data_IF_352821767246
#
_entry.id   IF_352821767246
#
_cell.length_a   1.000
_cell.length_b   1.000
_cell.length_c   1.000
_cell.angle_alpha   90.00
_cell.angle_beta   90.00
_cell.angle_gamma   90.00
#
_symmetry.space_group_name_H-M   'P 1'
#
loop_
_entity.id
_entity.type
_entity.pdbx_description
1 polymer ?
#
# COMPACT_ATOMS: atom_id res chain seq x y z
N UNK A 1 -14.30 29.35 11.43
CA UNK A 1 -14.13 28.11 11.29
C UNK A 1 -13.75 27.74 12.76
N UNK A 2 -14.67 26.97 13.90
CA UNK A 2 -15.09 26.49 15.38
C UNK A 2 -14.13 25.56 15.27
N UNK A 3 -13.09 25.42 16.35
CA UNK A 3 -12.51 24.62 16.91
C UNK A 3 -12.61 23.22 16.59
N UNK A 4 -14.15 23.15 17.28
CA UNK A 4 -14.81 21.80 17.08
C UNK A 4 -14.56 21.24 15.48
N UNK A 5 -15.18 21.95 14.81
CA UNK A 5 -15.17 21.90 13.46
C UNK A 5 -13.95 20.77 12.55
N UNK A 6 -12.96 21.38 13.07
CA UNK A 6 -11.36 21.07 12.67
C UNK A 6 -11.04 19.65 13.04
N UNK A 7 -11.48 19.29 14.67
CA UNK A 7 -11.48 18.16 15.05
C UNK A 7 -12.09 17.20 14.31
N UNK A 8 -13.41 17.21 14.01
CA UNK A 8 -14.34 16.66 13.22
C UNK A 8 -14.16 16.19 11.83
N UNK A 9 -13.63 16.76 10.90
CA UNK A 9 -13.15 16.91 9.84
C UNK A 9 -11.76 16.12 9.66
N UNK A 10 -10.83 16.63 10.84
CA UNK A 10 -9.46 15.71 10.85
C UNK A 10 -10.15 14.12 11.28
N UNK A 11 -10.61 13.75 11.88
CA UNK A 11 -11.29 12.51 12.41
C UNK A 11 -11.99 12.07 11.48
N UNK A 12 -12.88 12.15 10.42
CA UNK A 12 -13.11 11.29 9.31
C UNK A 12 -12.18 11.27 8.03
N UNK A 13 -11.37 12.09 8.32
CA UNK A 13 -9.78 11.90 7.58
C UNK A 13 -9.39 11.11 7.73
N UNK A 14 -8.42 10.64 9.04
CA UNK A 14 -8.44 9.81 9.84
C UNK A 14 -8.93 8.11 9.35
N UNK A 15 -10.65 8.34 9.85
CA UNK A 15 -11.29 7.33 9.33
C UNK A 15 -11.19 6.75 8.25
N UNK A 16 -11.03 7.25 6.68
CA UNK A 16 -11.34 7.15 6.13
C UNK A 16 -9.78 6.72 5.02
N UNK A 17 -8.45 6.91 5.94
CA UNK A 17 -6.92 6.89 5.40
C UNK A 17 -6.85 5.57 5.99
N UNK A 18 -7.80 4.55 7.20
CA UNK A 18 -7.79 3.90 7.63
C UNK A 18 -8.39 2.37 6.70
N UNK A 19 -9.73 3.06 6.49
CA UNK A 19 -10.70 2.16 5.61
C UNK A 19 -9.62 1.84 4.22
N UNK A 20 -9.06 2.38 3.85
CA UNK A 20 -7.96 2.43 2.60
C UNK A 20 -6.78 1.32 3.18
N UNK A 21 -6.32 1.38 4.32
CA UNK A 21 -5.22 0.41 4.60
C UNK A 21 -5.94 -0.54 4.32
N UNK A 22 -7.20 -0.82 4.75
CA UNK A 22 -7.83 -2.59 5.37
C UNK A 22 -8.24 -2.88 3.53
N UNK A 23 -8.48 -1.97 3.06
CA UNK A 23 -9.43 -2.27 1.63
C UNK A 23 -8.28 -2.39 0.38
N UNK A 24 -7.29 -1.65 0.43
CA UNK A 24 -6.21 -1.71 -0.43
C UNK A 24 -4.42 -2.22 -0.37
N UNK A 25 -4.76 -1.76 0.99
CA UNK A 25 -3.06 -2.78 1.19
C UNK A 25 -3.08 -3.60 2.26
N UNK A 26 -4.09 -4.49 2.54
CA UNK A 26 -4.43 -5.75 3.37
C UNK A 26 -3.97 -5.41 4.66
N UNK A 27 -4.24 -4.06 5.30
CA UNK A 27 -3.74 -4.48 7.30
C UNK A 27 -5.02 -4.62 7.37
N UNK A 28 -5.34 -5.63 8.42
CA UNK A 28 -5.96 -6.28 9.33
C UNK A 28 -6.39 -5.29 10.40
N UNK A 29 -7.43 -5.37 11.05
CA UNK A 29 -8.71 -4.40 11.90
C UNK A 29 -7.42 -4.08 13.47
N UNK A 30 -6.62 -4.83 13.60
CA UNK A 30 -6.07 -4.67 14.86
C UNK A 30 -4.81 -4.05 14.20
N UNK A 31 -4.58 -4.26 13.11
CA UNK A 31 -3.15 -2.87 12.44
C UNK A 31 -3.33 -1.83 11.95
N UNK A 32 -4.83 -1.25 11.94
CA UNK A 32 -5.58 0.04 11.43
C UNK A 32 -6.08 0.62 12.53
N UNK A 33 -5.89 -0.31 13.97
CA UNK A 33 -6.96 0.08 15.22
C UNK A 33 -6.11 1.74 15.89
N UNK A 34 -7.04 2.29 16.14
CA UNK A 34 -6.64 3.87 16.21
C UNK A 34 -7.42 4.21 17.22
N UNK A 35 -7.17 4.78 18.53
CA UNK A 35 -7.81 5.45 20.00
C UNK A 35 -7.25 6.81 20.37
N UNK A 36 -8.34 8.07 20.04
CA UNK A 36 -7.74 9.19 20.74
C UNK A 36 -7.75 8.68 22.39
N UNK A 37 -6.58 8.76 23.42
CA UNK A 37 -6.86 8.99 25.07
C UNK A 37 -6.43 10.17 25.56
N UNK A 38 -6.35 11.45 24.72
CA UNK A 38 -5.89 12.34 25.12
C UNK A 38 -6.37 13.64 24.38
N UNK A 39 -7.23 14.38 24.60
CA UNK A 39 -6.96 15.70 24.12
C UNK A 39 -6.87 17.07 24.73
N UNK A 40 -5.54 17.05 25.44
CA UNK A 40 -5.77 18.71 26.03
C UNK A 40 -5.11 20.08 24.98
N UNK A 41 -4.91 21.54 25.59
CA UNK A 41 -4.95 22.65 24.77
C UNK A 41 -3.18 22.30 24.51
N UNK A 42 -3.42 22.19 22.97
CA UNK A 42 -2.01 21.90 22.15
C UNK A 42 -1.37 20.03 22.38
N UNK A 43 -2.06 19.29 22.67
CA UNK A 43 -1.30 18.10 22.84
C UNK A 43 -2.56 17.24 22.89
N UNK A 44 -2.32 16.22 21.19
CA UNK A 44 -3.24 15.12 21.40
C UNK A 44 -1.93 13.86 21.82
N UNK A 45 -2.87 12.56 22.24
CA UNK A 45 -2.62 11.17 22.24
C UNK A 45 -3.20 10.43 21.64
N UNK A 46 -2.48 9.64 20.43
CA UNK A 46 -2.89 8.28 19.98
C UNK A 46 -2.28 7.35 20.24
N UNK A 47 -3.31 6.03 20.76
CA UNK A 47 -2.67 4.70 20.80
C UNK A 47 -3.19 3.92 19.33
N UNK A 48 -2.12 3.63 19.28
CA UNK A 48 -2.21 2.64 17.77
C UNK A 48 -1.16 1.67 17.83
N UNK A 49 -1.19 0.57 16.67
CA UNK A 49 -0.46 -0.37 16.66
C UNK A 49 1.22 -0.07 15.78
N UNK A 50 1.88 -1.28 16.05
CA UNK A 50 3.36 -1.29 15.55
C UNK A 50 3.27 -0.45 14.25
N UNK A 51 2.76 -1.18 12.66
CA UNK A 51 2.65 -1.46 11.72
C UNK A 51 2.08 0.16 11.50
N UNK A 52 0.95 1.18 12.18
CA UNK A 52 0.96 1.82 11.55
C UNK A 52 1.91 3.45 12.61
N UNK A 53 2.90 3.14 13.68
CA UNK A 53 3.60 3.63 14.21
C UNK A 53 5.09 3.78 13.19
N UNK A 54 5.26 2.87 12.68
CA UNK A 54 6.32 2.85 11.35
C UNK A 54 6.20 3.53 10.11
N UNK A 55 5.00 3.44 9.79
CA UNK A 55 4.44 4.16 8.40
C UNK A 55 4.50 5.97 9.04
N UNK A 56 3.92 6.15 10.10
CA UNK A 56 3.75 7.62 10.63
C UNK A 56 4.83 8.21 11.15
N UNK A 57 5.86 7.63 11.48
CA UNK A 57 7.24 7.71 11.96
C UNK A 57 8.25 8.32 10.75
N UNK A 58 7.89 7.09 9.62
CA UNK A 58 8.73 7.69 8.56
C UNK A 58 8.08 8.85 7.72
N UNK A 59 7.00 9.01 7.65
CA UNK A 59 6.36 10.27 7.17
C UNK A 59 6.67 11.31 7.77
N UNK A 60 6.77 11.24 8.83
CA UNK A 60 6.87 12.19 10.26
C UNK A 60 8.77 13.06 9.54
N UNK A 61 9.54 11.43 9.50
CA UNK A 61 10.73 11.94 8.88
C UNK A 61 10.70 12.27 7.90
N UNK A 62 10.33 12.40 6.26
CA UNK A 62 10.13 12.68 5.40
C UNK A 62 9.77 14.43 5.36
N UNK A 63 8.58 14.62 6.43
CA UNK A 63 8.00 15.84 6.13
C UNK A 63 8.71 16.67 7.37
N UNK A 64 9.57 16.33 8.59
CA UNK A 64 9.15 17.60 9.31
C UNK A 64 11.13 17.10 9.57
N UNK A 65 12.00 16.19 9.14
CA UNK A 65 12.94 15.78 9.52
C UNK A 65 13.73 15.13 10.88
N UNK A 66 14.45 16.08 11.30
CA UNK A 66 14.94 15.94 13.04
C UNK A 66 14.16 16.89 14.16
N UNK A 67 13.40 17.56 13.66
CA UNK A 67 12.51 17.95 14.85
C UNK A 67 11.57 17.21 15.44
N UNK A 68 11.92 16.49 16.00
CA UNK A 68 11.46 15.17 17.36
C UNK A 68 10.58 15.55 18.50
N UNK A 69 10.81 17.52 18.42
CA UNK A 69 10.09 17.94 19.67
C UNK A 69 9.07 17.79 19.44
N UNK A 70 7.90 17.61 18.44
CA UNK A 70 6.57 17.69 18.10
C UNK A 70 5.88 16.22 18.20
N UNK A 71 6.93 15.59 17.98
CA UNK A 71 6.23 14.14 17.89
C UNK A 71 6.99 13.58 18.84
N UNK A 72 6.32 12.73 19.90
CA UNK A 72 7.38 11.66 20.52
C UNK A 72 6.13 10.40 20.41
N UNK A 73 7.01 9.09 20.69
CA UNK A 73 6.49 7.67 20.49
C UNK A 73 7.08 7.22 21.42
N UNK A 74 5.94 6.48 22.17
CA UNK A 74 6.21 5.74 23.41
C UNK A 74 5.48 3.75 23.74
N UNK A 75 6.61 3.11 23.55
CA UNK A 75 6.01 1.72 23.48
C UNK A 75 5.30 1.70 24.94
N UNK A 76 4.21 0.88 25.03
CA UNK A 76 3.06 0.50 25.69
C UNK A 76 2.26 -0.67 25.75
N UNK A 77 2.83 -1.53 26.09
CA UNK A 77 2.92 -3.21 25.60
C UNK A 77 2.65 -4.14 24.54
N UNK A 78 1.78 -3.91 23.61
CA UNK A 78 1.65 -4.42 22.47
C UNK A 78 1.29 -3.06 21.53
N UNK A 79 0.57 -1.98 22.00
CA UNK A 79 0.43 -0.58 21.74
C UNK A 79 1.57 0.22 21.41
N UNK A 80 1.53 1.25 21.30
CA UNK A 80 2.31 2.55 21.17
C UNK A 80 1.33 3.84 21.52
N UNK A 81 2.04 4.73 21.63
CA UNK A 81 1.42 6.19 21.98
C UNK A 81 2.29 7.01 20.96
N UNK A 82 1.45 7.96 20.47
CA UNK A 82 2.15 8.78 19.68
C UNK A 82 1.58 10.47 20.40
N UNK A 83 2.53 11.17 20.44
CA UNK A 83 2.07 12.27 21.33
C UNK A 83 2.55 13.52 20.32
N UNK A 84 1.20 14.14 20.50
CA UNK A 84 1.64 14.95 19.11
C UNK A 84 1.36 16.67 20.37
N UNK A 85 2.59 17.70 20.39
CA UNK A 85 2.69 18.80 21.06
C UNK A 85 2.42 20.08 19.79
N UNK A 86 1.64 20.34 19.00
CA UNK A 86 1.34 21.28 18.01
C UNK A 86 0.70 22.36 17.93
N UNK A 87 0.38 23.03 19.19
CA UNK A 87 -0.26 24.25 19.29
C UNK A 87 -1.86 24.21 18.60
N UNK A 88 -2.70 23.07 18.45
CA UNK A 88 -3.91 22.86 18.16
C UNK A 88 -4.05 22.20 16.76
N UNK A 89 -3.53 21.38 15.73
CA UNK A 89 -3.31 20.87 14.52
C UNK A 89 -3.07 19.71 14.81
N UNK A 90 -3.01 19.01 15.89
CA UNK A 90 -2.61 17.37 15.82
C UNK A 90 -2.71 16.83 15.15
N UNK A 91 -4.24 16.85 15.42
CA UNK A 91 -5.45 15.63 14.39
C UNK A 91 -4.92 15.66 13.02
N UNK A 92 -4.61 17.14 12.57
CA UNK A 92 -4.24 17.19 11.22
C UNK A 92 -3.10 17.02 10.62
N UNK A 93 -2.23 16.88 11.51
CA UNK A 93 -0.37 16.58 11.35
C UNK A 93 -0.66 15.05 11.11
N UNK A 94 -1.59 14.21 12.21
CA UNK A 94 -1.47 12.73 12.00
C UNK A 94 -2.39 12.40 10.66
N UNK A 95 -3.72 12.84 10.19
CA UNK A 95 -4.33 12.56 9.46
C UNK A 95 -3.40 12.91 7.84
N UNK A 96 -2.73 13.93 8.20
CA UNK A 96 -1.35 14.29 6.72
C UNK A 96 -0.88 13.11 6.63
N UNK A 97 0.10 12.51 7.97
CA UNK A 97 1.00 11.56 7.93
C UNK A 97 0.82 10.23 7.38
N UNK A 98 -0.85 9.74 7.94
CA UNK A 98 -1.75 8.70 7.46
C UNK A 98 -1.83 8.59 5.53
N UNK A 99 -1.95 9.99 5.27
CA UNK A 99 -2.46 10.42 3.88
C UNK A 99 -1.54 10.08 2.96
N UNK A 100 -0.18 10.38 3.23
CA UNK A 100 1.14 10.19 2.90
C UNK A 100 2.02 9.08 2.84
N UNK A 101 1.92 8.06 4.16
CA UNK A 101 1.83 6.72 4.11
C UNK A 101 0.67 5.79 3.08
N UNK A 102 -0.24 6.04 2.66
CA UNK A 102 -1.25 5.84 1.78
C UNK A 102 -0.45 6.22 0.33
N UNK A 103 -0.11 7.32 -0.04
CA UNK A 103 0.72 7.52 -1.18
C UNK A 103 1.72 7.01 -1.60
N UNK A 104 2.68 6.70 -0.31
CA UNK A 104 4.19 5.69 -0.37
C UNK A 104 3.45 4.54 -1.08
N UNK A 105 2.63 4.21 -0.46
CA UNK A 105 2.64 2.66 -0.77
C UNK A 105 1.62 2.38 -1.81
N UNK A 106 0.83 3.03 -2.61
CA UNK A 106 -0.01 3.40 -3.76
C UNK A 106 1.44 3.19 -4.90
N UNK A 107 2.79 4.20 -4.85
CA UNK A 107 3.65 4.41 -5.55
C UNK A 107 4.27 2.84 -5.28
N UNK A 108 4.72 2.47 -4.23
CA UNK A 108 5.26 1.41 -4.20
C UNK A 108 4.74 -0.17 -4.41
N UNK A 109 3.43 0.05 -4.74
CA UNK A 109 2.41 -0.83 -5.26
C UNK A 109 2.69 -0.69 -6.99
N UNK A 110 2.87 0.41 -7.60
CA UNK A 110 2.62 0.62 -8.73
C UNK A 110 3.84 0.07 -8.97
N UNK A 111 4.68 0.96 -8.49
CA UNK A 111 6.76 -0.11 -8.86
C UNK A 111 6.64 -1.61 -8.77
N UNK A 112 6.11 -2.13 -7.98
CA UNK A 112 5.73 -3.65 -7.92
C UNK A 112 5.17 -4.55 -8.90
N UNK A 113 3.73 -3.75 -9.24
CA UNK A 113 3.24 -4.38 -10.56
C UNK A 113 3.77 -3.95 -11.50
N UNK A 114 3.80 -3.16 -12.00
CA UNK A 114 5.02 -2.51 -13.47
C UNK A 114 6.15 -3.81 -13.42
N UNK A 115 7.05 -4.00 -12.31
CA UNK A 115 7.88 -4.48 -12.68
C UNK A 115 7.07 -6.30 -12.90
N UNK A 116 6.39 -6.65 -11.97
CA UNK A 116 5.96 -8.04 -12.01
C UNK A 116 5.22 -8.15 -14.01
N UNK A 117 4.73 -7.38 -14.51
CA UNK A 117 4.37 -7.32 -15.34
C UNK A 117 5.41 -7.39 -16.64
N UNK A 118 6.88 -6.97 -16.39
CA UNK A 118 7.84 -6.75 -17.43
C UNK A 118 8.41 -8.11 -16.97
N UNK A 119 8.51 -9.05 -16.04
CA UNK A 119 8.73 -10.22 -16.29
C UNK A 119 7.95 -10.86 -16.74
N UNK A 120 6.35 -10.86 -16.57
CA UNK A 120 5.65 -11.91 -17.43
C UNK A 120 6.24 -11.42 -19.04
N UNK A 121 6.21 -10.46 -19.45
CA UNK A 121 6.49 -10.00 -20.94
C UNK A 121 7.19 -10.34 -21.67
N UNK A 122 8.36 -10.48 -20.43
CA UNK A 122 9.83 -10.45 -21.20
C UNK A 122 9.70 -12.13 -20.77
N UNK A 123 9.60 -13.17 -19.86
CA UNK A 123 8.88 -14.34 -20.37
C UNK A 123 8.55 -14.95 -21.64
N UNK A 124 6.97 -14.30 -22.00
CA UNK A 124 6.51 -14.46 -22.91
C UNK A 124 7.38 -13.80 -24.47
N UNK A 125 7.54 -12.89 -24.52
CA UNK A 125 8.98 -12.47 -25.67
C UNK A 125 10.01 -13.73 -25.78
N UNK A 126 10.52 -13.77 -25.25
CA UNK A 126 11.55 -15.06 -25.15
C UNK A 126 11.00 -16.48 -26.05
N UNK A 127 9.84 -17.04 -25.56
CA UNK A 127 9.37 -17.67 -26.25
C UNK A 127 8.73 -17.56 -27.47
N UNK A 128 8.63 -16.11 -27.67
CA UNK A 128 7.75 -15.93 -28.58
C UNK A 128 8.70 -15.14 -29.90
N UNK A 129 9.92 -14.82 -29.57
CA UNK A 129 11.31 -14.96 -30.20
C UNK A 129 11.52 -15.64 -31.39
N UNK A 130 10.70 -16.76 -30.75
CA UNK A 130 11.31 -18.31 -31.37
C UNK A 130 9.91 -18.92 -32.71
N UNK A 131 9.46 -18.16 -32.74
CA UNK A 131 7.74 -18.30 -33.24
C UNK A 131 6.65 -16.99 -34.13
N UNK A 132 6.39 -17.21 -35.04
CA UNK A 132 5.17 -16.13 -35.59
C UNK A 132 4.01 -15.61 -34.84
N UNK A 133 4.30 -14.78 -34.04
CA UNK A 133 2.87 -15.18 -32.90
C UNK A 133 2.27 -13.75 -32.95
N UNK A 134 0.90 -13.42 -33.89
CA UNK A 134 0.48 -12.57 -34.33
C UNK A 134 -0.26 -11.77 -33.02
N UNK A 135 -0.80 -11.96 -31.99
CA UNK A 135 -0.93 -11.18 -30.59
C UNK A 135 -0.13 -11.34 -29.63
N UNK A 136 0.19 -10.32 -28.85
CA UNK A 136 0.86 -9.42 -27.55
C UNK A 136 -0.16 -10.43 -26.62
N UNK A 137 0.30 -10.89 -25.42
CA UNK A 137 -0.21 -11.27 -24.47
C UNK A 137 -0.86 -9.99 -23.33
N UNK A 138 -2.45 -10.16 -23.00
CA UNK A 138 -2.69 -9.23 -21.94
C UNK A 138 -2.32 -9.74 -20.62
N UNK A 139 -1.62 -8.96 -20.21
CA UNK A 139 -1.27 -8.74 -18.83
C UNK A 139 -2.42 -7.36 -18.12
N UNK A 140 -2.64 -8.00 -16.11
CA UNK A 140 -3.15 -6.86 -15.84
C UNK A 140 -3.00 -7.38 -14.09
N UNK A 141 -3.23 -6.62 -12.97
CA UNK A 141 -3.05 -7.01 -11.89
C UNK A 141 -4.01 -6.67 -10.82
N UNK A 142 -5.23 -7.46 -10.32
CA UNK A 142 -6.30 -7.21 -9.44
C UNK A 142 -6.38 -8.07 -8.46
N UNK A 143 -7.23 -7.10 -7.30
CA UNK A 143 -6.80 -8.08 -6.19
C UNK A 143 -5.85 -8.94 -5.51
N UNK A 144 -4.70 -8.31 -5.41
CA UNK A 144 -3.09 -8.99 -5.03
C UNK A 144 -2.91 -9.73 -6.21
N UNK A 145 -3.38 -9.92 -7.40
CA UNK A 145 -2.92 -11.03 -8.11
C UNK A 145 -2.33 -10.92 -9.73
N UNK A 146 -1.53 -11.01 -10.19
CA UNK A 146 -1.47 -10.84 -11.43
C UNK A 146 -1.97 -12.01 -12.42
N UNK A 147 -3.09 -11.85 -13.48
CA UNK A 147 -3.16 -12.14 -14.58
C UNK A 147 -2.79 -11.96 -15.84
N UNK A 148 -2.49 -13.37 -16.38
CA UNK A 148 -1.67 -13.30 -17.75
C UNK A 148 -2.94 -13.69 -18.86
N UNK A 149 -3.57 -13.35 -20.19
CA UNK A 149 -4.16 -13.95 -20.70
C UNK A 149 -3.37 -13.62 -22.43
N UNK A 150 -3.34 -14.66 -23.56
CA UNK A 150 -3.25 -14.79 -24.66
C UNK A 150 -3.28 -16.01 -25.45
N UNK A 151 -2.93 -15.87 -26.75
CA UNK A 151 -3.69 -17.15 -27.97
C UNK A 151 -2.64 -17.12 -28.15
N UNK A 152 -2.61 -19.20 -28.48
CA UNK A 152 -1.85 -19.87 -29.14
C UNK A 152 -2.03 -21.09 -30.16
N UNK A 153 -1.81 -20.66 -31.38
CA UNK A 153 -2.77 -21.55 -32.33
C UNK A 153 -4.01 -22.09 -32.19
N UNK A 154 -4.92 -21.01 -31.81
CA UNK A 154 -6.49 -20.63 -31.25
C UNK A 154 -6.62 -20.92 -30.04
N UNK A 155 -5.75 -21.73 -29.26
CA UNK A 155 -6.11 -21.50 -27.89
C UNK A 155 -5.80 -20.53 -26.67
N UNK A 156 -6.77 -20.34 -26.20
CA UNK A 156 -6.74 -19.67 -24.98
C UNK A 156 -5.69 -20.11 -23.66
N UNK A 157 -5.19 -19.08 -23.20
CA UNK A 157 -4.32 -19.85 -21.94
C UNK A 157 -4.42 -18.63 -21.49
N UNK A 158 -4.85 -18.70 -19.77
CA UNK A 158 -5.11 -18.22 -18.40
C UNK A 158 -4.25 -18.23 -17.44
N UNK A 159 -3.41 -17.72 -17.31
CA UNK A 159 -2.76 -17.99 -15.86
C UNK A 159 -2.93 -16.72 -14.73
N UNK A 160 -3.36 -17.28 -13.48
CA UNK A 160 -3.42 -16.45 -12.31
C UNK A 160 -2.66 -16.81 -10.95
N UNK A 161 -1.98 -15.60 -10.71
CA UNK A 161 -0.89 -16.17 -9.26
C UNK A 161 -0.82 -14.55 -8.72
N UNK A 162 0.22 -14.90 -7.55
CA UNK A 162 0.42 -13.72 -6.44
C UNK A 162 1.92 -13.33 -6.94
N UNK A 163 2.45 -14.78 -7.48
CA UNK A 163 4.10 -14.54 -7.83
C UNK A 163 3.81 -14.31 -9.33
N UNK A 164 4.58 -13.30 -10.29
CA UNK A 164 5.08 -12.76 -11.65
C UNK A 164 5.91 -14.25 -12.04
N UNK A 165 7.03 -14.40 -11.03
CA UNK A 165 7.68 -15.57 -11.54
C UNK A 165 6.87 -16.68 -11.90
N UNK A 166 5.82 -16.95 -10.91
CA UNK A 166 4.87 -18.15 -11.30
C UNK A 166 4.26 -18.01 -12.18
N UNK A 167 3.41 -17.14 -12.61
CA UNK A 167 3.17 -16.84 -13.77
C UNK A 167 3.88 -16.95 -14.99
N UNK A 168 4.74 -16.48 -14.95
CA UNK A 168 5.98 -16.63 -16.05
C UNK A 168 6.92 -18.04 -16.66
N UNK A 169 6.54 -18.59 -15.38
CA UNK A 169 6.67 -20.21 -15.23
C UNK A 169 5.63 -21.35 -15.86
N UNK A 170 4.46 -20.62 -15.71
CA UNK A 170 3.45 -21.64 -15.83
C UNK A 170 2.78 -21.55 -17.50
N UNK A 171 3.38 -20.21 -17.87
CA UNK A 171 2.77 -19.27 -18.96
C UNK A 171 4.06 -20.56 -19.66
N UNK A 172 5.70 -20.89 -19.59
CA UNK A 172 6.49 -21.40 -20.50
C UNK A 172 5.85 -23.08 -20.26
N UNK A 173 5.43 -23.38 -18.72
CA UNK A 173 5.09 -24.87 -19.00
C UNK A 173 3.74 -25.24 -20.35
N UNK A 174 2.86 -24.63 -20.04
CA UNK A 174 1.33 -24.76 -21.17
C UNK A 174 1.96 -23.87 -22.40
N UNK A 175 2.80 -23.62 -22.17
CA UNK A 175 3.33 -23.57 -24.33
C UNK A 175 3.71 -24.64 -24.78
N UNK A 176 2.97 -25.44 -25.65
CA UNK A 176 3.19 -26.71 -26.30
C UNK A 176 4.89 -26.85 -26.64
N UNK A 177 5.44 -27.70 -26.18
CA UNK A 177 6.87 -28.18 -26.67
C UNK A 177 6.21 -28.31 -28.31
N UNK A 178 6.69 -27.63 -29.66
CA UNK A 178 6.44 -28.05 -30.83
C UNK A 178 8.43 -27.68 -30.85
N UNK A 179 8.46 -29.18 -30.93
CA UNK A 179 9.53 -29.86 -32.41
C UNK A 179 9.05 -29.03 -33.83
#
# INVERSE_FOLDING_TARGET
MTKLSIYSDAQKQIERCLSVFTSEHHFNSEETAYKVLLVENEKVIFQIHQKLKELVEQQYHILYGNDRKKVTFKKMGSFWKIIFETGGDESYIFANLLLNSIKSMDEAKKVRVNRGKAIIEDAVKKYLRNRDVKKQPRIWYKNGLFHAKFLINSMSVDVVNASPQTVAQEILEKLPEFE
#
